data_IF_291717370260
#
_entry.id   IF_291717370260
#
_cell.length_a   1.000
_cell.length_b   1.000
_cell.length_c   1.000
_cell.angle_alpha   90.00
_cell.angle_beta   90.00
_cell.angle_gamma   90.00
#
_symmetry.space_group_name_H-M   'P 1'
#
loop_
_entity.id
_entity.type
_entity.pdbx_description
1 polymer ?
#
# COMPACT_ATOMS: atom_id res chain seq x y z
N UNK A 1 35.35 -119.01 -29.07
CA UNK A 1 35.15 -118.06 -29.50
C UNK A 1 34.47 -116.84 -29.31
N UNK A 2 34.49 -116.33 -28.04
CA UNK A 2 34.10 -114.62 -27.82
C UNK A 2 32.93 -114.50 -27.10
N UNK A 3 31.90 -114.26 -26.29
CA UNK A 3 32.19 -112.93 -25.54
C UNK A 3 31.75 -113.06 -24.05
N UNK A 4 32.25 -112.23 -22.72
CA UNK A 4 31.43 -111.37 -22.07
C UNK A 4 30.31 -111.02 -21.16
N UNK A 5 30.23 -111.17 -19.79
CA UNK A 5 29.35 -110.95 -19.36
C UNK A 5 28.67 -108.97 -18.96
N UNK A 6 27.87 -108.56 -18.53
CA UNK A 6 28.10 -107.96 -17.46
C UNK A 6 26.52 -107.60 -17.18
N UNK A 7 26.25 -107.45 -15.50
CA UNK A 7 25.05 -107.07 -14.88
C UNK A 7 24.28 -105.39 -15.23
N UNK A 8 23.39 -105.09 -14.46
CA UNK A 8 23.13 -103.77 -14.00
C UNK A 8 22.23 -103.59 -12.78
N UNK A 9 23.04 -103.08 -11.78
CA UNK A 9 22.08 -103.09 -10.94
C UNK A 9 22.06 -101.47 -11.07
N UNK A 10 20.53 -101.35 -10.49
CA UNK A 10 19.53 -100.39 -10.09
C UNK A 10 20.07 -99.40 -9.08
N UNK A 11 20.61 -98.18 -9.21
CA UNK A 11 20.68 -97.30 -8.93
C UNK A 11 19.86 -95.88 -8.75
N UNK A 12 19.44 -95.34 -7.24
CA UNK A 12 18.70 -94.01 -7.32
C UNK A 12 18.26 -92.60 -8.05
N UNK A 13 17.36 -91.94 -8.35
CA UNK A 13 17.51 -90.90 -7.99
C UNK A 13 16.00 -90.55 -7.42
N UNK A 14 16.11 -89.65 -6.11
CA UNK A 14 15.05 -89.37 -5.59
C UNK A 14 14.93 -87.77 -5.50
N UNK A 15 14.20 -86.99 -6.26
CA UNK A 15 13.83 -86.19 -6.70
C UNK A 15 13.29 -85.05 -5.19
N UNK A 16 14.08 -84.29 -4.71
CA UNK A 16 14.01 -83.28 -3.78
C UNK A 16 13.27 -82.13 -3.57
N UNK A 17 11.96 -81.94 -4.23
CA UNK A 17 11.76 -80.41 -4.73
C UNK A 17 11.81 -79.41 -3.46
N UNK A 18 12.78 -78.73 -3.22
CA UNK A 18 12.45 -77.76 -2.06
C UNK A 18 11.83 -76.48 -3.00
N UNK A 19 10.27 -76.31 -1.87
CA UNK A 19 10.16 -74.96 -2.20
C UNK A 19 11.11 -73.72 -1.84
N UNK A 20 11.78 -72.87 -2.91
CA UNK A 20 12.23 -72.01 -2.51
C UNK A 20 11.16 -70.76 -2.52
N UNK A 21 10.71 -70.17 -1.23
CA UNK A 21 9.29 -69.04 -1.37
C UNK A 21 10.37 -68.16 -2.30
N UNK A 22 10.20 -67.53 -3.56
CA UNK A 22 10.98 -66.83 -4.19
C UNK A 22 9.82 -65.08 -3.71
N UNK A 23 10.59 -63.95 -3.22
CA UNK A 23 10.21 -63.17 -3.00
C UNK A 23 10.53 -62.18 -3.74
N UNK A 24 9.21 -61.77 -5.09
CA UNK A 24 9.23 -60.90 -5.78
C UNK A 24 8.98 -59.91 -5.52
N UNK A 25 9.49 -58.61 -4.77
CA UNK A 25 9.44 -57.39 -5.43
C UNK A 25 8.41 -56.81 -6.66
N UNK A 26 7.38 -56.58 -6.51
CA UNK A 26 7.19 -56.24 -7.77
C UNK A 26 6.61 -54.57 -8.15
N UNK A 27 7.56 -53.70 -8.77
CA UNK A 27 7.32 -52.08 -8.88
C UNK A 27 5.59 -52.53 -9.75
N UNK A 28 4.82 -51.35 -10.09
CA UNK A 28 3.67 -51.04 -10.00
C UNK A 28 4.23 -50.53 -11.39
N UNK A 29 4.15 -50.64 -12.69
CA UNK A 29 3.89 -50.09 -13.96
C UNK A 29 2.51 -49.85 -14.45
N UNK A 30 2.03 -48.65 -14.28
CA UNK A 30 0.81 -48.26 -15.53
C UNK A 30 1.32 -47.80 -16.95
N UNK A 31 0.91 -48.83 -17.59
CA UNK A 31 1.68 -47.90 -18.99
C UNK A 31 3.12 -48.08 -19.65
N UNK A 32 3.63 -49.34 -18.89
CA UNK A 32 4.85 -49.34 -19.00
C UNK A 32 5.24 -50.62 -18.45
N UNK A 33 6.07 -51.63 -19.21
CA UNK A 33 6.99 -52.79 -19.14
C UNK A 33 8.16 -52.90 -18.21
N UNK A 34 8.34 -51.73 -18.60
CA UNK A 34 10.16 -51.60 -17.64
C UNK A 34 9.81 -50.08 -16.68
N UNK A 35 9.33 -50.51 -15.43
CA UNK A 35 9.29 -49.07 -14.34
C UNK A 35 10.22 -48.77 -14.26
N UNK A 36 10.44 -48.25 -13.56
CA UNK A 36 11.68 -47.08 -13.67
C UNK A 36 12.12 -47.72 -11.97
N UNK A 37 13.43 -48.23 -12.11
CA UNK A 37 14.01 -49.20 -10.91
C UNK A 37 13.88 -48.63 -9.39
N UNK A 38 13.97 -47.08 -9.71
CA UNK A 38 13.65 -46.28 -8.08
C UNK A 38 12.50 -46.03 -7.93
N UNK A 39 11.51 -46.61 -8.10
CA UNK A 39 10.21 -46.14 -8.29
C UNK A 39 9.31 -47.60 -7.95
N UNK A 40 8.69 -47.47 -6.84
CA UNK A 40 7.72 -48.32 -6.60
C UNK A 40 6.44 -48.36 -7.36
N UNK A 41 5.87 -47.31 -7.93
CA UNK A 41 5.09 -46.71 -8.67
C UNK A 41 5.32 -45.99 -10.05
N UNK A 42 5.54 -46.68 -11.19
CA UNK A 42 5.74 -45.48 -12.48
C UNK A 42 4.71 -45.84 -13.25
N UNK A 43 4.01 -44.39 -13.68
CA UNK A 43 3.10 -44.10 -14.47
C UNK A 43 3.21 -43.54 -15.72
N UNK A 44 3.31 -43.96 -17.01
CA UNK A 44 3.95 -43.11 -18.16
C UNK A 44 2.38 -43.47 -18.88
N UNK A 45 2.52 -41.98 -19.78
CA UNK A 45 1.41 -41.60 -20.51
C UNK A 45 2.07 -40.29 -21.54
N UNK A 46 1.66 -40.34 -22.44
CA UNK A 46 1.65 -39.28 -23.59
C UNK A 46 0.29 -38.04 -23.46
N UNK A 47 -0.11 -38.32 -23.30
CA UNK A 47 -1.45 -37.84 -23.20
C UNK A 47 -2.63 -37.48 -21.80
N UNK A 48 -2.41 -38.55 -20.97
CA UNK A 48 -3.76 -38.60 -20.01
C UNK A 48 -2.74 -37.89 -18.62
N UNK A 49 -2.30 -37.94 -17.70
CA UNK A 49 -2.13 -37.42 -15.82
C UNK A 49 -2.85 -38.38 -15.03
N UNK A 50 -1.81 -38.24 -13.82
CA UNK A 50 -2.39 -39.18 -12.77
C UNK A 50 -3.99 -37.79 -11.49
N UNK A 51 -4.82 -38.56 -11.37
CA UNK A 51 -6.20 -38.56 -11.16
C UNK A 51 -5.94 -38.42 -9.68
N UNK A 52 -5.33 -37.60 -8.88
CA UNK A 52 -5.24 -38.09 -7.05
C UNK A 52 -6.41 -38.32 -6.51
N UNK A 53 -6.62 -38.57 -5.19
CA UNK A 53 -8.11 -38.81 -4.40
C UNK A 53 -8.42 -37.12 -4.10
N UNK A 54 -9.93 -37.29 -4.45
CA UNK A 54 -10.34 -36.14 -4.08
C UNK A 54 -10.96 -35.91 -2.97
N UNK A 55 -10.75 -35.48 -1.82
CA UNK A 55 -11.29 -35.06 -0.23
C UNK A 55 -11.89 -33.46 -0.39
N UNK A 56 -12.57 -33.39 0.63
CA UNK A 56 -13.73 -32.31 1.16
C UNK A 56 -12.99 -32.59 2.63
N UNK A 57 -11.84 -31.87 2.49
CA UNK A 57 -11.03 -31.25 4.03
C UNK A 57 -12.13 -30.24 4.75
N UNK A 58 -12.08 -30.10 6.10
CA UNK A 58 -12.48 -29.50 7.10
C UNK A 58 -12.11 -28.28 7.80
N UNK A 59 -10.57 -28.23 7.66
CA UNK A 59 -9.38 -27.36 7.76
C UNK A 59 -8.28 -28.06 7.87
N UNK A 60 -6.98 -27.35 8.43
CA UNK A 60 -5.57 -28.06 8.25
C UNK A 60 -5.32 -28.71 9.08
N UNK A 61 -6.32 -28.68 10.37
CA UNK A 61 -6.06 -29.42 11.42
C UNK A 61 -6.96 -30.46 10.88
N UNK A 62 -7.90 -30.93 9.74
CA UNK A 62 -8.64 -32.14 9.92
C UNK A 62 -8.28 -33.73 10.50
N UNK A 63 -8.25 -34.10 10.84
CA UNK A 63 -7.48 -35.55 11.18
C UNK A 63 -8.82 -36.68 10.99
N UNK A 64 -10.04 -36.47 10.91
CA UNK A 64 -10.97 -37.35 10.58
C UNK A 64 -11.46 -37.71 9.14
N UNK A 65 -11.70 -37.05 8.60
CA UNK A 65 -12.00 -37.12 6.87
C UNK A 65 -11.26 -38.07 6.10
N UNK A 66 -10.20 -38.47 6.79
CA UNK A 66 -9.73 -39.96 6.40
C UNK A 66 -9.55 -40.63 7.49
N UNK A 67 -9.81 -41.68 7.27
CA UNK A 67 -10.01 -43.07 8.36
C UNK A 67 -8.87 -44.05 7.91
N UNK A 68 -8.27 -44.47 8.97
CA UNK A 68 -8.67 -44.42 10.82
C UNK A 68 -8.05 -43.14 11.51
N UNK A 69 -6.75 -42.48 10.35
CA UNK A 69 -6.54 -41.56 10.69
C UNK A 69 -5.60 -40.86 9.44
N UNK A 70 -4.94 -39.61 8.74
CA UNK A 70 -4.27 -39.29 7.96
C UNK A 70 -2.70 -39.46 8.26
N UNK A 71 -2.31 -40.41 7.49
CA UNK A 71 -0.68 -40.95 7.56
C UNK A 71 0.30 -40.09 7.14
N UNK A 72 1.81 -39.54 7.75
CA UNK A 72 2.30 -38.55 7.14
C UNK A 72 3.05 -38.88 5.84
N UNK A 73 3.13 -37.86 5.07
CA UNK A 73 3.11 -37.96 3.70
C UNK A 73 2.10 -38.05 2.77
N UNK A 74 0.81 -38.42 3.34
CA UNK A 74 -0.03 -38.37 2.50
C UNK A 74 -0.84 -37.53 1.69
N UNK A 75 -0.83 -37.40 0.24
CA UNK A 75 -1.50 -36.48 -0.95
C UNK A 75 -3.01 -36.93 -1.36
N UNK A 76 -3.69 -35.85 -1.30
CA UNK A 76 -4.65 -35.44 -1.90
C UNK A 76 -4.94 -34.36 -2.57
N UNK A 77 -6.13 -34.06 -3.16
CA UNK A 77 -7.06 -32.49 -3.71
C UNK A 77 -7.95 -32.41 -2.87
N UNK A 78 -7.95 -31.36 -1.68
CA UNK A 78 -9.02 -30.81 -1.16
C UNK A 78 -10.18 -30.17 -2.37
N UNK A 79 -11.33 -30.27 -2.35
CA UNK A 79 -12.32 -29.78 -2.79
C UNK A 79 -13.06 -28.51 -2.18
N UNK A 80 -13.32 -28.55 -0.93
CA UNK A 80 -13.49 -27.23 0.14
C UNK A 80 -12.97 -26.11 0.20
N UNK A 81 -13.30 -25.31 0.74
CA UNK A 81 -13.45 -24.34 1.81
C UNK A 81 -14.29 -24.12 2.64
N UNK A 82 -13.08 -24.31 3.75
CA UNK A 82 -13.55 -24.38 4.81
C UNK A 82 -12.56 -24.29 6.19
N UNK A 83 -12.83 -24.67 7.56
CA UNK A 83 -11.80 -24.52 8.47
C UNK A 83 -12.13 -22.97 9.26
N UNK A 84 -11.44 -23.01 10.84
CA UNK A 84 -11.96 -21.65 11.19
C UNK A 84 -10.64 -20.79 10.91
N UNK A 85 -10.63 -19.51 11.45
CA UNK A 85 -9.66 -18.46 11.32
C UNK A 85 -8.42 -19.22 11.46
N UNK A 86 -6.89 -19.28 10.77
CA UNK A 86 -5.88 -19.99 11.32
C UNK A 86 -5.93 -21.43 10.95
N UNK A 87 -6.78 -22.21 9.92
CA UNK A 87 -6.78 -23.70 9.94
C UNK A 87 -7.75 -23.75 8.95
N UNK A 88 -7.64 -22.58 7.85
CA UNK A 88 -8.80 -22.98 6.27
C UNK A 88 -7.81 -23.64 5.30
N UNK A 89 -8.73 -24.59 5.02
CA UNK A 89 -8.44 -25.03 3.87
C UNK A 89 -8.60 -24.77 2.50
N UNK A 90 -8.93 -24.54 0.82
CA UNK A 90 -9.03 -24.13 -0.03
C UNK A 90 -9.13 -25.08 -0.87
N UNK A 91 -9.65 -25.49 -2.28
CA UNK A 91 -9.57 -26.16 -3.35
C UNK A 91 -7.87 -26.40 -3.49
N UNK A 92 -7.43 -26.94 -3.58
CA UNK A 92 -5.91 -27.52 -4.36
C UNK A 92 -5.31 -28.70 -3.56
N UNK A 93 -4.20 -28.72 -4.19
CA UNK A 93 -3.49 -29.68 -3.40
C UNK A 93 -2.65 -29.74 -1.80
N UNK A 94 -2.87 -30.71 -1.43
CA UNK A 94 -2.33 -30.76 0.10
C UNK A 94 -1.77 -31.96 0.08
N UNK A 95 -0.75 -32.21 0.84
CA UNK A 95 -0.15 -33.50 2.11
C UNK A 95 -0.40 -32.99 3.31
N UNK A 96 -0.36 -33.83 4.26
CA UNK A 96 -0.42 -34.07 5.43
C UNK A 96 1.05 -34.25 6.13
N UNK A 97 1.47 -33.22 6.62
CA UNK A 97 2.98 -33.02 7.55
C UNK A 97 3.19 -34.16 8.64
N UNK A 98 2.06 -34.91 9.02
CA UNK A 98 2.12 -35.48 10.95
C UNK A 98 1.68 -35.10 11.94
N UNK A 99 0.89 -33.09 11.82
CA UNK A 99 0.32 -32.46 12.74
C UNK A 99 -0.60 -31.66 11.80
N UNK A 100 -0.48 -31.31 10.46
CA UNK A 100 -1.90 -30.72 10.02
C UNK A 100 -1.59 -30.96 8.61
N UNK A 101 -2.46 -30.80 7.49
CA UNK A 101 -2.60 -30.60 6.56
C UNK A 101 -1.41 -29.48 5.79
N UNK A 102 -0.96 -29.22 4.79
CA UNK A 102 -0.07 -28.42 4.29
C UNK A 102 -0.28 -28.40 2.68
N UNK A 103 -0.50 -27.30 2.08
CA UNK A 103 -0.52 -27.27 0.80
C UNK A 103 0.63 -27.60 0.03
N UNK A 104 0.40 -27.82 -1.12
CA UNK A 104 2.13 -28.36 -1.95
C UNK A 104 2.24 -26.88 -2.03
N UNK A 105 1.53 -25.49 -2.84
CA UNK A 105 1.88 -24.78 -3.56
C UNK A 105 1.46 -23.50 -2.50
N UNK A 106 2.64 -22.51 -2.07
CA UNK A 106 2.27 -21.66 -1.27
C UNK A 106 2.16 -20.38 -2.02
N UNK A 107 3.03 -20.44 -3.68
CA UNK A 107 2.68 -19.26 -4.66
C UNK A 107 1.72 -18.76 -4.87
N UNK A 108 0.22 -19.16 -3.84
CA UNK A 108 -1.07 -18.51 -4.55
C UNK A 108 -1.06 -17.58 -4.47
N UNK A 109 -0.47 -16.67 -3.80
CA UNK A 109 -1.04 -15.14 -3.32
C UNK A 109 0.32 -14.28 -3.14
N UNK A 110 0.77 -13.39 -4.61
CA UNK A 110 1.49 -12.18 -4.95
C UNK A 110 1.18 -11.20 -5.17
N UNK A 111 1.16 -9.77 -4.80
CA UNK A 111 0.58 -8.76 -5.27
C UNK A 111 2.41 -8.58 -5.46
N UNK A 112 2.19 -7.83 -6.87
CA UNK A 112 2.88 -6.97 -7.43
C UNK A 112 2.86 -5.65 -8.05
N UNK A 113 3.45 -4.66 -7.53
CA UNK A 113 3.46 -3.09 -7.97
C UNK A 113 4.82 -2.73 -8.87
N UNK A 114 4.47 -1.97 -9.66
CA UNK A 114 5.76 -1.23 -10.05
C UNK A 114 5.62 0.01 -10.28
N UNK A 115 6.98 0.49 -10.32
CA UNK A 115 6.61 2.21 -10.13
C UNK A 115 6.32 2.67 -11.53
N UNK A 116 4.99 3.86 -11.88
CA UNK A 116 4.41 4.17 -12.75
C UNK A 116 5.31 5.93 -13.05
N UNK A 117 6.12 6.32 -12.16
CA UNK A 117 6.44 7.49 -12.39
C UNK A 117 7.61 8.03 -11.44
N UNK A 118 8.52 9.16 -11.93
CA UNK A 118 9.45 10.01 -11.34
C UNK A 118 8.89 10.52 -9.99
N UNK A 119 9.68 10.64 -8.39
CA UNK A 119 8.92 11.03 -8.30
C UNK A 119 10.01 12.12 -7.34
N UNK A 120 9.85 13.73 -7.31
CA UNK A 120 11.01 14.31 -6.76
C UNK A 120 11.02 14.35 -5.37
N UNK A 121 12.10 14.50 -4.65
CA UNK A 121 12.51 14.04 -2.86
C UNK A 121 11.93 15.47 -2.71
N UNK A 122 11.53 15.71 -1.05
CA UNK A 122 10.67 16.65 -0.83
C UNK A 122 12.00 17.63 -0.60
N UNK A 123 11.85 19.10 -0.75
CA UNK A 123 12.93 20.18 -0.08
C UNK A 123 12.76 20.03 1.43
N UNK A 124 12.15 19.36 1.93
CA UNK A 124 12.33 19.38 3.74
C UNK A 124 12.89 17.74 4.25
N UNK A 125 13.73 18.20 4.64
CA UNK A 125 14.62 16.73 5.31
C UNK A 125 13.64 15.94 5.70
N UNK A 126 12.14 16.09 6.69
CA UNK A 126 11.82 15.27 7.21
C UNK A 126 10.59 14.82 6.45
N UNK A 127 10.04 15.25 5.21
CA UNK A 127 8.88 14.59 4.50
C UNK A 127 8.98 13.63 3.82
N UNK A 128 8.31 12.87 3.68
CA UNK A 128 8.73 11.55 2.83
C UNK A 128 7.60 11.59 1.73
N UNK A 129 7.99 11.37 0.21
CA UNK A 129 7.72 11.24 -0.63
C UNK A 129 6.83 10.44 -0.74
N UNK A 130 5.90 9.56 -1.49
CA UNK A 130 5.65 8.41 -1.80
C UNK A 130 5.94 8.13 -3.67
N UNK A 131 6.15 7.00 -3.65
CA UNK A 131 6.76 6.41 -4.78
C UNK A 131 5.52 5.94 -6.20
N UNK A 132 5.68 6.93 -6.82
CA UNK A 132 3.89 6.54 -7.62
C UNK A 132 3.45 4.75 -8.13
N UNK A 133 2.56 4.44 -8.19
CA UNK A 133 2.40 2.83 -8.21
C UNK A 133 3.10 2.11 -7.25
N UNK A 134 4.11 2.51 -6.05
CA UNK A 134 4.25 1.53 -4.86
C UNK A 134 3.46 1.85 -3.93
N UNK A 135 2.35 2.34 -3.96
CA UNK A 135 0.99 2.26 -2.47
C UNK A 135 0.37 1.56 -2.79
N UNK A 136 0.02 0.28 -2.15
CA UNK A 136 -1.33 -0.68 -2.09
C UNK A 136 -2.26 0.19 -2.62
N UNK A 137 -2.75 1.38 -2.06
CA UNK A 137 -3.92 1.25 -1.27
C UNK A 137 -4.41 0.49 -0.36
N UNK A 138 -5.67 0.70 0.17
CA UNK A 138 -5.69 -0.86 0.74
C UNK A 138 -6.21 -2.06 0.34
N UNK A 139 -5.44 -3.26 0.93
CA UNK A 139 -5.71 -4.47 0.62
C UNK A 139 -6.06 -5.86 2.11
N UNK A 140 -6.96 -6.60 1.33
CA UNK A 140 -7.42 -7.22 2.41
C UNK A 140 -6.87 -8.71 2.00
N UNK A 141 -5.80 -9.28 2.56
CA UNK A 141 -5.20 -10.50 2.60
C UNK A 141 -6.14 -11.78 2.76
N UNK A 142 -5.97 -12.63 1.58
CA UNK A 142 -7.22 -14.02 1.75
C UNK A 142 -6.71 -14.71 2.50
N UNK A 143 -5.51 -14.84 3.02
CA UNK A 143 -4.59 -15.90 4.52
C UNK A 143 -4.16 -15.38 5.69
N UNK A 144 -4.14 -16.00 6.31
CA UNK A 144 -3.55 -15.61 7.33
C UNK A 144 -1.96 -16.47 7.10
N UNK A 145 -1.08 -15.62 7.75
CA UNK A 145 0.19 -16.24 7.40
C UNK A 145 1.04 -15.04 7.31
N UNK A 146 2.57 -15.71 7.67
CA UNK A 146 3.43 -15.04 7.29
C UNK A 146 3.99 -14.73 5.66
N UNK A 147 3.79 -12.86 5.23
CA UNK A 147 4.29 -12.55 4.23
C UNK A 147 5.46 -12.26 3.72
N UNK A 148 6.43 -11.97 3.06
CA UNK A 148 7.79 -11.61 2.72
C UNK A 148 7.21 -10.58 1.35
N UNK A 149 7.74 -9.53 2.20
CA UNK A 149 7.33 -7.99 1.26
C UNK A 149 8.94 -7.62 0.96
N UNK A 150 9.33 -7.49 -0.44
CA UNK A 150 10.43 -7.06 -1.32
C UNK A 150 10.02 -6.21 -1.93
N UNK A 151 11.18 -4.89 -1.70
CA UNK A 151 10.92 -3.73 -2.13
C UNK A 151 12.71 -3.68 -2.92
N UNK A 152 12.53 -2.83 -4.43
CA UNK A 152 13.69 -2.86 -4.90
C UNK A 152 13.16 -1.33 -5.72
N UNK A 153 13.78 -0.15 -4.95
CA UNK A 153 13.85 1.00 -5.11
C UNK A 153 15.23 1.89 -5.56
N UNK A 154 15.10 2.97 -6.49
CA UNK A 154 16.61 4.00 -6.83
C UNK A 154 16.17 5.03 -6.38
N UNK A 155 17.24 5.72 -5.88
CA UNK A 155 17.35 7.23 -5.50
C UNK A 155 18.55 7.72 -6.52
N UNK A 156 18.37 8.79 -7.18
CA UNK A 156 19.23 9.58 -7.80
C UNK A 156 19.68 11.39 -6.99
N UNK A 157 21.02 11.21 -7.33
CA UNK A 157 21.11 12.96 -6.81
C UNK A 157 20.38 13.95 -8.16
N UNK A 158 20.00 14.84 -7.81
CA UNK A 158 19.40 15.94 -8.99
C UNK A 158 21.01 16.39 -9.48
N UNK A 159 20.86 17.26 -10.48
CA UNK A 159 21.71 17.85 -10.96
C UNK A 159 22.78 18.82 -10.78
N UNK A 160 24.28 19.01 -11.30
CA UNK A 160 25.14 19.49 -11.07
C UNK A 160 24.64 21.09 -11.11
N UNK A 161 25.19 21.74 -9.68
CA UNK A 161 24.31 23.27 -9.60
C UNK A 161 25.52 24.29 -10.28
N UNK A 162 26.93 23.67 -9.85
CA UNK A 162 28.22 23.57 -10.23
C UNK A 162 28.83 23.04 -10.78
N UNK A 163 29.61 23.22 -11.84
CA UNK A 163 30.74 22.34 -12.30
C UNK A 163 32.10 22.51 -11.86
N UNK A 164 31.82 23.34 -10.82
CA UNK A 164 33.13 23.09 -10.11
C UNK A 164 33.74 22.23 -9.23
N UNK A 165 32.95 21.13 -9.43
CA UNK A 165 33.71 19.92 -8.71
C UNK A 165 31.77 18.85 -8.51
N UNK A 166 31.88 17.90 -7.94
CA UNK A 166 31.61 16.60 -7.72
C UNK A 166 30.03 17.25 -7.14
N UNK A 167 28.92 16.78 -7.01
CA UNK A 167 27.93 16.65 -6.22
C UNK A 167 27.28 15.50 -5.88
N UNK A 168 26.56 15.78 -4.31
CA UNK A 168 26.52 14.62 -3.83
C UNK A 168 24.96 14.52 -3.33
N UNK A 169 24.15 13.72 -2.67
CA UNK A 169 22.76 13.79 -2.25
C UNK A 169 22.64 12.58 -1.09
N UNK A 170 21.88 12.46 -0.07
CA UNK A 170 21.94 11.48 1.05
C UNK A 170 20.07 11.74 1.09
N UNK A 171 20.00 10.26 1.34
CA UNK A 171 18.16 10.52 1.00
C UNK A 171 17.80 8.89 1.43
N UNK A 172 16.55 8.43 1.47
CA UNK A 172 16.42 7.02 1.90
C UNK A 172 15.65 6.73 1.01
N UNK A 173 15.05 5.11 0.86
CA UNK A 173 13.54 4.32 0.58
C UNK A 173 13.50 3.95 1.22
N UNK A 174 11.86 3.42 2.20
CA UNK A 174 11.36 2.77 3.12
C UNK A 174 10.21 2.01 2.30
N UNK A 175 9.70 1.03 3.60
CA UNK A 175 8.31 0.59 3.49
C UNK A 175 7.60 1.01 4.94
N UNK A 176 6.57 1.45 4.11
CA UNK A 176 5.92 1.58 5.12
C UNK A 176 4.33 1.29 5.81
N UNK A 177 3.69 0.34 6.48
CA UNK A 177 2.72 0.25 6.44
C UNK A 177 1.74 0.93 7.61
N UNK A 178 0.10 0.69 7.22
CA UNK A 178 -1.08 0.84 8.01
C UNK A 178 -1.87 -0.43 8.05
N UNK A 179 -2.48 -0.43 9.48
CA UNK A 179 -3.26 -1.62 9.42
C UNK A 179 -4.65 -0.80 9.86
N UNK A 180 -5.92 -1.31 9.37
CA UNK A 180 -7.34 -1.38 10.14
C UNK A 180 -7.70 -2.14 10.91
N UNK A 181 -8.42 -1.86 11.62
CA UNK A 181 -9.57 -2.89 12.54
C UNK A 181 -10.69 -3.62 11.36
N UNK A 182 -10.83 -4.98 11.98
CA UNK A 182 -11.64 -5.47 10.76
C UNK A 182 -12.71 -4.86 11.37
N UNK A 183 -13.81 -4.19 10.30
CA UNK A 183 -15.38 -3.69 10.19
C UNK A 183 -15.77 -4.33 11.38
N UNK A 184 -15.82 -3.71 12.90
CA UNK A 184 -17.38 -3.28 13.49
C UNK A 184 -18.40 -2.63 13.12
N UNK A 185 -19.65 -3.25 12.39
CA UNK A 185 -20.20 -2.65 11.94
C UNK A 185 -21.56 -1.98 13.23
N UNK A 186 -21.36 -0.70 13.05
CA UNK A 186 -22.12 0.34 14.17
C UNK A 186 -22.92 1.02 12.92
N UNK A 187 -24.62 0.38 13.01
CA UNK A 187 -25.54 1.42 12.36
C UNK A 187 -26.12 2.31 13.17
N UNK A 188 -26.26 3.31 12.51
CA UNK A 188 -27.14 4.46 13.02
C UNK A 188 -27.41 5.73 12.47
N UNK A 189 -28.67 5.55 11.22
CA UNK A 189 -29.32 6.18 11.03
C UNK A 189 -29.49 8.06 10.90
N UNK A 190 -29.62 8.37 9.57
CA UNK A 190 -29.86 9.97 9.47
C UNK A 190 -29.63 10.06 8.01
N UNK A 191 -31.35 9.80 7.63
CA UNK A 191 -31.81 10.06 6.10
C UNK A 191 -31.65 11.35 5.75
N UNK A 192 -30.86 12.38 5.58
CA UNK A 192 -31.28 13.90 5.56
C UNK A 192 -30.19 14.73 4.77
N UNK A 193 -29.31 14.35 4.64
CA UNK A 193 -27.75 15.08 4.05
C UNK A 193 -28.14 14.91 2.49
N UNK A 194 -26.91 16.27 1.94
CA UNK A 194 -27.48 16.67 0.71
C UNK A 194 -27.35 15.88 -0.65
N UNK A 195 -27.84 15.77 -1.15
CA UNK A 195 -27.79 15.17 -2.87
C UNK A 195 -26.96 15.62 -3.82
N UNK A 196 -26.13 14.19 -3.92
CA UNK A 196 -25.46 14.98 -5.18
C UNK A 196 -24.09 15.10 -5.03
N UNK A 197 -23.47 14.72 -3.46
CA UNK A 197 -22.04 14.87 -3.10
C UNK A 197 -21.16 14.02 -3.86
N UNK A 198 -19.47 14.34 -3.75
CA UNK A 198 -18.25 13.45 -3.69
C UNK A 198 -18.64 12.33 -3.08
N UNK A 199 -18.51 11.36 -4.30
CA UNK A 199 -18.80 9.92 -3.09
C UNK A 199 -17.81 9.15 -4.01
N UNK A 200 -16.52 9.35 -4.05
CA UNK A 200 -15.28 8.55 -4.31
C UNK A 200 -14.18 9.37 -3.37
N UNK A 201 -13.44 8.34 -2.61
CA UNK A 201 -12.68 9.02 -2.05
C UNK A 201 -11.45 8.18 -2.61
N UNK A 202 -9.93 9.10 -1.92
CA UNK A 202 -9.75 10.11 -1.66
C UNK A 202 -10.38 11.30 -2.92
N UNK A 203 -10.94 12.55 -1.59
CA UNK A 203 -11.29 13.54 -2.51
C UNK A 203 -9.85 14.24 -2.30
N UNK A 204 -9.59 15.22 -3.06
CA UNK A 204 -8.46 16.17 -3.03
C UNK A 204 -8.35 17.39 -3.78
N UNK A 205 -8.69 18.83 -3.27
CA UNK A 205 -8.14 20.00 -3.64
C UNK A 205 -7.22 20.85 -3.17
N UNK A 206 -6.22 21.49 -4.19
CA UNK A 206 -4.93 22.26 -3.49
C UNK A 206 -5.31 23.44 -4.47
N UNK A 207 -6.38 24.14 -4.87
CA UNK A 207 -7.07 24.58 -5.43
C UNK A 207 -5.74 25.27 -6.91
N UNK A 208 -5.26 24.44 -6.92
CA UNK A 208 -3.86 24.66 -8.45
C UNK A 208 -4.49 24.85 -9.76
N UNK A 209 -6.24 24.45 -9.48
CA UNK A 209 -6.73 24.83 -10.61
C UNK A 209 -8.17 25.33 -10.72
N UNK A 210 -8.44 26.25 -10.04
CA UNK A 210 -9.51 27.04 -9.25
C UNK A 210 -9.72 26.16 -8.25
N UNK A 211 -11.43 26.47 -7.91
CA UNK A 211 -12.16 26.53 -6.45
C UNK A 211 -12.69 24.90 -6.91
N UNK A 212 -12.37 24.22 -7.89
CA UNK A 212 -12.93 23.03 -8.04
C UNK A 212 -14.39 22.61 -7.88
N UNK A 213 -14.72 22.33 -6.84
CA UNK A 213 -16.66 21.79 -6.23
C UNK A 213 -16.71 22.81 -4.77
N UNK A 214 -15.83 23.55 -4.55
CA UNK A 214 -15.84 24.36 -3.61
C UNK A 214 -16.46 25.95 -3.81
N UNK A 215 -17.36 26.34 -3.09
CA UNK A 215 -17.95 27.83 -3.36
C UNK A 215 -18.16 28.19 -2.15
N UNK A 216 -18.05 30.11 -2.57
CA UNK A 216 -17.77 30.84 -1.98
C UNK A 216 -19.75 31.50 -1.38
N UNK A 217 -19.66 31.84 0.36
CA UNK A 217 -20.94 32.17 0.20
C UNK A 217 -20.97 33.48 -0.41
N UNK A 218 -22.58 33.37 -0.24
CA UNK A 218 -22.87 35.35 -0.53
C UNK A 218 -23.61 36.05 0.89
N UNK A 219 -23.55 34.95 1.96
CA UNK A 219 -23.69 35.27 3.03
C UNK A 219 -23.04 36.05 4.51
N UNK A 220 -22.37 36.07 3.79
CA UNK A 220 -20.86 36.80 4.39
C UNK A 220 -20.44 38.49 4.24
N UNK A 221 -19.22 39.05 4.63
CA UNK A 221 -19.22 40.35 4.56
C UNK A 221 -18.10 40.73 3.29
N UNK A 222 -16.88 39.35 3.23
CA UNK A 222 -15.86 39.33 2.76
C UNK A 222 -15.35 38.12 1.86
N UNK A 223 -15.06 37.99 0.88
CA UNK A 223 -14.89 36.86 0.38
C UNK A 223 -12.97 35.90 0.60
N UNK A 224 -13.69 34.83 0.12
CA UNK A 224 -11.88 33.65 -0.08
C UNK A 224 -11.26 34.47 -1.32
N UNK A 225 -10.27 35.12 -1.38
CA UNK A 225 -9.48 34.80 -2.45
C UNK A 225 -8.32 33.54 -3.29
N UNK A 226 -8.28 33.28 -4.43
CA UNK A 226 -7.27 32.65 -4.57
C UNK A 226 -5.78 33.02 -5.06
N UNK A 227 -4.82 32.73 -4.59
CA UNK A 227 -3.56 33.45 -4.65
C UNK A 227 -2.70 32.54 -4.72
N UNK A 228 -0.99 33.00 -5.64
CA UNK A 228 0.32 32.20 -5.49
C UNK A 228 1.14 33.12 -5.40
N UNK A 229 1.38 34.30 -5.26
CA UNK A 229 2.08 35.75 -5.38
C UNK A 229 2.26 36.24 -3.62
N UNK A 230 2.06 35.48 -2.84
CA UNK A 230 2.23 36.03 -1.43
C UNK A 230 1.03 37.19 -0.87
N UNK A 231 0.96 37.12 0.07
CA UNK A 231 -0.41 38.55 0.76
C UNK A 231 -0.13 39.63 0.40
N UNK A 232 -1.50 40.83 -0.61
CA UNK A 232 -0.82 41.95 -0.82
C UNK A 232 -0.01 42.69 0.52
N UNK A 233 -0.76 42.26 1.81
CA UNK A 233 -0.40 43.23 2.98
C UNK A 233 1.05 42.69 3.97
N UNK A 234 1.77 43.46 3.76
CA UNK A 234 3.20 43.51 4.98
C UNK A 234 2.88 43.05 5.97
N UNK A 235 4.10 41.99 5.99
CA UNK A 235 4.04 41.33 7.45
C UNK A 235 2.81 40.32 7.99
N UNK A 236 2.15 39.28 6.84
CA UNK A 236 1.38 38.59 6.47
C UNK A 236 1.93 37.48 5.98
N UNK A 237 0.87 36.71 5.31
CA UNK A 237 1.42 35.52 4.76
C UNK A 237 -0.04 34.63 4.30
N UNK A 238 0.34 33.68 3.65
CA UNK A 238 1.69 32.73 3.07
C UNK A 238 2.41 33.35 1.96
N UNK A 239 3.95 32.96 1.70
CA UNK A 239 4.25 33.35 0.29
C UNK A 239 4.28 32.17 -0.76
N UNK A 240 3.50 31.40 -0.67
CA UNK A 240 3.32 30.11 -1.69
C UNK A 240 2.47 29.20 -1.01
N UNK A 241 1.51 28.37 -2.13
CA UNK A 241 0.78 27.03 -1.34
C UNK A 241 1.23 26.19 -0.98
N UNK A 242 1.03 25.57 0.37
CA UNK A 242 1.64 24.29 1.28
C UNK A 242 1.63 23.40 0.13
N UNK A 243 0.61 22.91 -1.29
CA UNK A 243 0.84 21.86 -1.79
C UNK A 243 0.63 22.37 -3.55
N UNK A 244 1.51 22.91 -3.96
CA UNK A 244 1.96 23.65 -5.23
C UNK A 244 2.09 24.69 -5.14
N UNK A 245 1.18 25.97 -5.99
CA UNK A 245 1.82 27.31 -5.32
C UNK A 245 0.49 28.05 -4.85
N UNK A 246 -0.60 27.26 -5.27
CA UNK A 246 -2.18 28.48 -5.35
C UNK A 246 -2.46 28.17 -4.15
N UNK A 247 -3.38 28.99 -3.14
CA UNK A 247 -4.08 28.64 -1.82
C UNK A 247 -5.18 29.09 -1.86
N UNK A 248 -5.85 29.25 -0.98
CA UNK A 248 -7.56 30.04 -0.59
C UNK A 248 -6.74 31.27 0.54
N UNK A 249 -7.26 32.03 0.56
CA UNK A 249 -6.73 33.76 1.54
C UNK A 249 -7.68 34.60 1.46
N UNK A 250 -7.91 34.70 3.28
CA UNK A 250 -8.72 36.07 2.79
C UNK A 250 -7.84 37.67 2.98
N UNK A 251 -8.09 38.43 1.99
CA UNK A 251 -7.24 39.50 2.34
C UNK A 251 -8.07 40.48 3.36
N UNK A 252 -6.94 40.39 4.48
CA UNK A 252 -8.13 41.43 5.59
C UNK A 252 -7.22 43.14 5.86
N UNK A 253 -6.62 43.66 4.68
CA UNK A 253 -6.66 44.89 4.32
C UNK A 253 -7.65 46.00 3.94
N UNK A 254 -7.98 47.22 5.00
CA UNK A 254 -8.77 48.06 4.46
C UNK A 254 -9.80 48.10 5.85
N UNK A 255 -9.20 49.60 6.50
CA UNK A 255 -10.43 49.88 7.76
C UNK A 255 -11.60 49.76 7.31
N UNK A 256 -12.63 49.21 7.66
CA UNK A 256 -14.03 48.68 7.76
C UNK A 256 -14.50 47.99 5.92
N UNK A 257 -13.66 47.53 5.20
CA UNK A 257 -13.86 46.72 4.02
C UNK A 257 -12.98 45.37 4.42
N UNK A 258 -11.88 45.01 5.04
CA UNK A 258 -11.47 43.78 5.02
C UNK A 258 -11.02 43.82 6.76
N UNK A 259 -11.22 44.68 7.84
CA UNK A 259 -11.35 44.60 8.96
C UNK A 259 -12.19 45.94 9.47
N UNK A 260 -12.59 45.57 10.36
CA UNK A 260 -12.45 44.45 11.90
C UNK A 260 -13.48 43.31 11.75
N UNK A 261 -14.32 42.31 12.06
CA UNK A 261 -15.21 41.87 12.14
C UNK A 261 -16.22 41.51 11.08
N UNK A 262 -14.98 41.36 10.07
CA UNK A 262 -15.79 40.47 8.62
C UNK A 262 -15.72 38.78 8.89
N UNK A 263 -16.63 38.65 8.36
CA UNK A 263 -17.16 37.08 7.84
C UNK A 263 -16.96 36.86 6.65
N UNK A 264 -16.04 35.60 6.40
CA UNK A 264 -15.75 35.09 5.15
C UNK A 264 -15.87 33.68 5.25
N UNK A 265 -17.09 33.01 4.49
CA UNK A 265 -17.30 31.69 4.57
C UNK A 265 -17.25 30.78 2.89
N UNK A 266 -16.48 29.78 3.01
CA UNK A 266 -15.82 28.70 1.80
C UNK A 266 -16.60 27.51 2.44
N UNK A 267 -17.62 27.18 1.12
CA UNK A 267 -18.15 25.74 1.36
C UNK A 267 -17.81 24.83 0.65
N UNK A 268 -17.35 23.62 1.38
CA UNK A 268 -16.84 22.86 0.90
C UNK A 268 -18.16 21.97 -0.67
N UNK A 269 -17.89 20.88 -1.54
CA UNK A 269 -19.21 20.31 -1.90
C UNK A 269 -19.48 19.47 -0.92
N UNK A 270 -20.89 18.66 -1.17
CA UNK A 270 -21.10 17.86 0.01
C UNK A 270 -20.56 16.07 -0.29
N UNK A 271 -20.17 16.20 0.80
CA UNK A 271 -19.65 14.27 0.75
C UNK A 271 -20.15 13.61 0.92
N UNK A 272 -20.83 12.72 0.44
CA UNK A 272 -21.55 11.07 0.37
C UNK A 272 -20.72 9.77 1.14
N UNK A 273 -21.48 9.95 2.76
CA UNK A 273 -20.56 9.45 3.55
C UNK A 273 -21.40 7.88 3.89
N UNK A 274 -22.28 7.69 3.27
CA UNK A 274 -23.33 6.74 3.47
C UNK A 274 -23.26 4.92 3.36
N UNK A 275 -21.58 5.26 2.52
CA UNK A 275 -20.98 3.58 1.75
C UNK A 275 -20.23 3.56 3.03
N UNK A 276 -19.75 4.59 3.75
CA UNK A 276 -18.12 4.64 4.70
C UNK A 276 -17.97 4.04 6.19
N UNK A 277 -17.15 3.54 6.47
CA UNK A 277 -17.02 2.95 7.82
C UNK A 277 -16.25 3.92 8.53
N UNK A 278 -15.27 4.90 7.90
CA UNK A 278 -14.10 5.75 8.58
C UNK A 278 -14.50 6.50 8.02
N UNK A 279 -13.87 8.16 8.14
CA UNK A 279 -13.56 9.46 7.30
C UNK A 279 -13.04 10.21 8.00
N UNK A 280 -12.33 10.87 7.77
CA UNK A 280 -11.20 12.00 7.99
C UNK A 280 -11.38 12.71 7.02
N UNK A 281 -10.92 14.49 7.76
CA UNK A 281 -10.88 15.46 6.37
C UNK A 281 -9.94 16.28 7.45
N UNK A 282 -8.72 16.55 6.59
CA UNK A 282 -7.31 17.45 6.61
C UNK A 282 -7.35 18.38 5.60
N UNK A 283 -6.77 19.26 6.05
CA UNK A 283 -6.38 20.66 5.23
C UNK A 283 -5.02 21.36 6.16
N UNK A 284 -4.34 22.22 5.25
CA UNK A 284 -3.87 23.30 5.86
C UNK A 284 -3.82 24.70 5.74
N UNK A 285 -3.53 25.09 7.12
CA UNK A 285 -3.52 26.15 6.95
C UNK A 285 -2.58 27.49 7.69
N UNK A 286 -2.82 28.35 7.46
CA UNK A 286 -1.75 29.13 7.81
C UNK A 286 -1.97 31.14 8.03
N UNK A 287 -1.38 31.49 9.35
CA UNK A 287 -1.92 31.98 10.25
C UNK A 287 -0.57 33.14 10.47
N UNK A 288 -0.54 34.76 9.75
CA UNK A 288 0.50 34.84 10.65
C UNK A 288 0.06 36.86 10.59
N UNK A 289 0.11 37.30 11.54
CA UNK A 289 0.28 38.24 11.68
C UNK A 289 -0.04 39.54 12.81
N UNK A 290 -0.91 40.18 13.60
CA UNK A 290 -0.83 40.48 14.59
C UNK A 290 -1.29 39.25 15.91
N UNK A 291 -1.17 39.59 17.40
CA UNK A 291 -2.04 38.84 17.64
C UNK A 291 -3.46 39.08 17.75
N UNK A 292 -3.93 39.17 17.22
CA UNK A 292 -5.47 39.91 17.14
C UNK A 292 -6.05 39.78 15.84
N UNK A 293 -5.41 38.77 15.20
CA UNK A 293 -5.93 38.08 13.65
C UNK A 293 -7.29 38.01 13.82
N UNK A 294 -7.91 37.28 14.74
CA UNK A 294 -9.49 36.98 14.54
C UNK A 294 -9.30 35.35 14.52
N UNK A 295 -10.47 34.67 13.92
CA UNK A 295 -10.62 33.37 14.38
C UNK A 295 -10.88 32.59 12.89
N UNK A 296 -10.62 31.58 12.86
CA UNK A 296 -11.53 30.50 12.15
C UNK A 296 -11.70 29.56 12.77
N UNK A 297 -12.99 28.85 12.27
CA UNK A 297 -13.81 27.67 12.64
C UNK A 297 -14.05 26.42 11.18
N UNK A 298 -13.89 25.43 11.27
CA UNK A 298 -14.54 24.52 10.39
C UNK A 298 -15.32 23.97 11.11
N UNK A 299 -16.54 24.05 9.81
CA UNK A 299 -17.96 23.49 10.60
C UNK A 299 -18.29 22.87 9.91
N UNK A 300 -19.45 21.61 10.54
CA UNK A 300 -20.02 20.82 10.02
C UNK A 300 -21.63 20.78 9.68
N UNK A 301 -21.79 20.30 8.52
CA UNK A 301 -23.82 20.32 8.70
C UNK A 301 -24.08 19.32 7.96
N UNK A 302 -25.02 18.19 8.93
CA UNK A 302 -25.45 17.09 8.60
C UNK A 302 -27.06 16.85 8.15
N UNK A 303 -27.57 18.46 7.65
CA UNK A 303 -28.64 18.64 7.42
C UNK A 303 -28.55 19.65 6.49
N UNK A 304 -28.14 19.53 5.50
CA UNK A 304 -27.84 20.60 4.38
C UNK A 304 -27.56 21.83 4.71
N UNK A 305 -26.98 22.29 5.19
CA UNK A 305 -26.38 23.51 5.62
C UNK A 305 -27.33 24.34 6.45
N UNK A 306 -28.53 23.74 6.77
CA UNK A 306 -29.47 23.93 7.64
C UNK A 306 -29.19 24.46 9.05
N UNK A 307 -28.15 23.49 9.60
CA UNK A 307 -27.50 24.19 11.06
C UNK A 307 -25.77 23.58 10.61
N UNK A 308 -25.34 24.58 11.94
CA UNK A 308 -23.79 24.23 11.35
C UNK A 308 -22.71 24.14 12.57
N UNK A 309 -22.06 23.32 13.36
CA UNK A 309 -21.51 22.88 14.45
C UNK A 309 -19.99 22.95 14.27
N UNK A 310 -19.62 24.31 15.03
CA UNK A 310 -17.86 23.81 14.79
C UNK A 310 -17.31 22.53 15.54
N UNK A 311 -16.13 21.79 14.53
CA UNK A 311 -15.68 20.55 15.02
C UNK A 311 -14.17 21.38 15.28
N UNK A 312 -13.83 22.16 14.35
CA UNK A 312 -12.31 22.62 14.65
C UNK A 312 -12.30 23.89 14.78
N UNK A 313 -11.87 24.59 15.91
CA UNK A 313 -11.35 26.46 15.39
C UNK A 313 -9.80 26.51 15.68
N UNK A 314 -9.64 27.77 15.77
CA UNK A 314 -8.28 28.34 16.21
C UNK A 314 -8.25 30.40 16.23
N UNK A 315 -7.32 30.48 16.52
CA UNK A 315 -7.09 32.12 16.99
C UNK A 315 -6.01 32.73 17.00
N UNK A 316 -6.18 33.88 16.31
CA UNK A 316 -5.00 34.63 16.75
C UNK A 316 -3.68 34.29 15.92
N UNK A 317 -2.59 34.83 15.91
CA UNK A 317 -1.58 34.46 15.46
C UNK A 317 -0.37 33.09 15.59
N UNK A 318 -0.91 31.84 14.66
CA UNK A 318 0.53 30.45 14.71
C UNK A 318 1.61 30.98 14.06
N UNK A 319 2.16 32.24 13.51
CA UNK A 319 3.52 32.16 13.26
C UNK A 319 3.70 31.92 12.09
N UNK A 320 4.60 31.77 11.39
CA UNK A 320 5.15 32.22 9.65
C UNK A 320 5.39 30.81 9.26
N UNK A 321 4.49 29.71 8.74
CA UNK A 321 4.27 28.54 8.75
C UNK A 321 3.17 28.35 8.62
N UNK A 322 3.06 26.96 7.61
CA UNK A 322 1.65 25.96 6.99
C UNK A 322 1.62 25.47 8.16
N UNK A 323 0.79 24.63 8.75
CA UNK A 323 0.02 23.95 9.94
C UNK A 323 -0.61 23.03 9.18
N UNK A 324 -0.80 21.93 9.75
CA UNK A 324 -1.83 20.91 8.95
C UNK A 324 -2.84 20.50 10.27
N UNK A 325 -3.96 20.25 9.66
CA UNK A 325 -5.07 19.73 10.76
C UNK A 325 -5.38 18.38 10.73
N UNK A 326 -5.87 17.51 11.00
CA UNK A 326 -6.68 15.93 10.55
C UNK A 326 -7.72 15.90 11.53
N UNK A 327 -9.00 15.88 10.85
CA UNK A 327 -10.33 15.76 11.87
C UNK A 327 -11.09 14.19 11.44
N UNK A 328 -11.40 13.49 12.51
CA UNK A 328 -12.11 12.32 12.38
C UNK A 328 -13.58 12.77 12.46
N UNK A 329 -14.11 12.48 11.37
CA UNK A 329 -15.49 12.39 11.35
C UNK A 329 -16.28 11.22 11.08
N UNK A 330 -15.56 10.43 11.45
CA UNK A 330 -16.13 8.83 11.46
C UNK A 330 -17.77 8.89 12.42
N UNK A 331 -17.82 9.71 12.85
CA UNK A 331 -19.28 9.64 13.82
C UNK A 331 -20.37 10.11 12.88
N UNK A 332 -19.88 10.49 11.52
CA UNK A 332 -20.71 11.04 10.43
C UNK A 332 -21.05 10.16 9.29
N UNK A 333 -19.89 9.12 9.62
CA UNK A 333 -20.28 7.70 8.53
C UNK A 333 -21.92 7.54 8.56
N UNK A 334 -22.31 6.74 7.41
CA UNK A 334 -23.94 6.30 7.02
C UNK A 334 -24.91 7.34 7.04
N UNK A 335 -24.18 8.77 6.72
CA UNK A 335 -25.00 9.87 6.24
C UNK A 335 -24.40 10.83 4.71
N UNK A 336 -24.59 12.31 4.98
CA UNK A 336 -23.86 13.08 4.33
C UNK A 336 -23.57 14.07 4.89
N UNK A 337 -22.21 14.90 4.84
CA UNK A 337 -21.64 16.12 5.17
C UNK A 337 -21.80 17.12 4.45
N UNK A 338 -21.32 18.19 4.64
CA UNK A 338 -21.33 19.49 4.09
C UNK A 338 -19.81 20.08 5.33
N UNK A 339 -19.35 20.57 4.65
CA UNK A 339 -18.26 21.33 5.35
C UNK A 339 -17.76 22.93 5.03
N UNK A 340 -17.59 23.89 5.69
CA UNK A 340 -16.93 24.95 5.65
C UNK A 340 -16.23 25.68 6.53
N UNK A 341 -14.94 26.77 6.01
CA UNK A 341 -14.39 27.45 6.75
C UNK A 341 -14.90 28.45 6.61
N UNK A 342 -15.33 28.88 8.18
CA UNK A 342 -16.10 30.19 8.62
C UNK A 342 -14.95 30.82 9.15
N UNK A 343 -14.50 31.83 8.66
CA UNK A 343 -13.60 33.00 9.36
C UNK A 343 -13.75 34.46 9.69
N UNK A 344 -13.64 34.53 10.49
CA UNK A 344 -13.89 36.36 10.72
C UNK A 344 -12.56 37.08 11.46
N UNK A 345 -12.21 38.28 10.94
CA UNK A 345 -11.24 39.06 10.83
C UNK A 345 -11.34 39.69 12.48
N UNK A 346 -9.97 40.03 12.49
CA UNK A 346 -9.55 40.57 14.55
C UNK A 346 -9.65 42.34 13.90
N UNK A 347 -9.09 42.73 14.69
CA UNK A 347 -9.06 44.26 14.78
C UNK A 347 -7.88 44.82 13.72
N UNK A 348 -7.17 44.29 13.09
CA UNK A 348 -6.38 45.17 11.84
C UNK A 348 -5.98 44.30 11.03
N UNK A 349 -5.24 45.20 10.07
CA UNK A 349 -5.00 44.85 8.85
C UNK A 349 -3.98 43.30 8.53
N UNK A 350 -3.45 43.30 9.52
CA UNK A 350 -2.13 42.15 9.84
C UNK A 350 -3.41 40.69 10.20
N UNK A 351 -4.27 40.21 9.40
CA UNK A 351 -5.05 39.33 9.55
C UNK A 351 -5.43 38.48 8.49
N UNK A 352 -4.82 38.57 7.62
CA UNK A 352 -4.47 37.53 6.62
C UNK A 352 -4.65 35.77 7.08
N UNK A 353 -5.67 35.13 6.34
CA UNK A 353 -5.39 33.86 6.74
C UNK A 353 -5.55 32.96 5.39
N UNK A 354 -4.81 31.83 5.18
CA UNK A 354 -4.96 31.12 4.00
C UNK A 354 -5.22 29.44 4.61
N UNK A 355 -5.84 29.12 3.85
CA UNK A 355 -5.89 27.10 3.66
C UNK A 355 -5.57 26.63 2.07
N UNK A 356 -4.83 25.57 2.27
CA UNK A 356 -4.99 24.60 1.57
C UNK A 356 -4.73 23.28 1.47
N UNK A 357 -4.03 22.73 0.33
CA UNK A 357 -4.54 21.19 0.43
C UNK A 357 -5.48 20.20 1.15
N UNK A 358 -6.63 20.56 0.79
CA UNK A 358 -7.83 20.09 1.29
C UNK A 358 -8.36 18.30 0.84
N UNK A 359 -8.35 17.66 1.84
CA UNK A 359 -8.49 16.05 1.38
C UNK A 359 -10.09 15.06 2.26
N UNK A 360 -10.62 15.10 1.81
CA UNK A 360 -11.31 13.51 2.45
C UNK A 360 -10.68 12.29 2.31
N UNK A 361 -10.82 11.71 3.23
CA UNK A 361 -9.92 10.23 3.03
C UNK A 361 -11.29 9.50 3.87
N UNK A 362 -11.43 8.06 3.68
CA UNK A 362 -12.28 6.94 3.84
C UNK A 362 -11.29 5.61 4.01
N UNK A 363 -9.93 5.98 4.26
CA UNK A 363 -8.97 4.74 5.12
C UNK A 363 -9.48 4.07 6.18
N UNK A 364 -9.88 3.14 6.25
CA UNK A 364 -10.06 2.32 7.50
C UNK A 364 -8.54 1.92 8.20
N UNK A 365 -7.56 2.24 7.26
CA UNK A 365 -6.23 1.94 7.98
C UNK A 365 -5.71 3.15 8.80
N UNK A 366 -5.07 2.98 9.99
CA UNK A 366 -4.18 4.35 10.63
C UNK A 366 -3.58 5.25 9.32
N UNK A 367 -2.60 6.22 10.09
CA UNK A 367 -1.24 6.60 9.52
C UNK A 367 -0.15 5.82 8.99
N UNK A 368 0.84 5.98 8.12
CA UNK A 368 1.73 4.99 7.38
C UNK A 368 2.86 5.28 8.61
N UNK A 369 2.97 4.25 9.16
CA UNK A 369 4.51 3.73 9.78
C UNK A 369 5.51 3.01 9.38
N UNK A 370 6.70 3.54 9.35
CA UNK A 370 7.83 3.12 9.11
C UNK A 370 7.99 1.98 9.32
N UNK A 371 8.08 0.37 8.85
CA UNK A 371 8.35 -0.66 9.05
C UNK A 371 9.74 -0.63 8.85
N UNK A 372 10.70 -0.57 7.64
CA UNK A 372 11.86 -0.67 7.14
C UNK A 372 12.15 0.34 6.64
N UNK A 373 13.53 1.32 6.88
CA UNK A 373 14.20 2.25 6.10
C UNK A 373 15.86 1.81 5.57
N UNK A 374 16.45 1.84 4.65
CA UNK A 374 17.44 2.24 4.18
C UNK A 374 18.18 3.39 3.30
N UNK A 375 19.09 3.81 4.45
CA UNK A 375 19.85 5.28 3.67
C UNK A 375 20.86 5.24 2.39
N UNK A 376 20.85 5.85 1.63
CA UNK A 376 21.43 5.84 0.46
C UNK A 376 22.35 7.15 0.35
N UNK A 377 23.68 7.34 -0.54
CA UNK A 377 24.35 8.40 -0.69
C UNK A 377 24.59 8.24 -2.55
N UNK A 378 24.04 9.14 -2.72
CA UNK A 378 24.11 9.34 -4.53
C UNK A 378 24.54 10.47 -5.02
N UNK A 379 25.32 10.45 -6.39
CA UNK A 379 26.30 11.89 -6.93
C UNK A 379 26.12 11.80 -8.08
N UNK A 380 26.22 13.13 -8.38
CA UNK A 380 26.48 14.06 -9.85
C UNK A 380 28.12 14.17 -10.16
N UNK A 381 28.36 13.54 -11.42
CA UNK A 381 29.98 13.54 -10.96
C UNK A 381 30.27 14.37 -12.29
N UNK A 382 31.49 15.65 -12.41
CA UNK A 382 32.35 16.25 -12.74
C UNK A 382 33.81 15.17 -13.48
N UNK A 383 33.41 15.01 -15.07
CA UNK A 383 34.46 14.49 -15.63
C UNK A 383 35.65 15.48 -16.67
N UNK A 384 36.05 15.87 -16.64
CA UNK A 384 36.32 17.22 -17.09
C UNK A 384 35.88 18.32 -17.40
N UNK A 385 35.37 18.37 -18.71
CA UNK A 385 34.88 19.24 -19.65
C UNK A 385 33.16 18.19 -19.56
N UNK A 386 33.27 17.21 -19.16
CA UNK A 386 31.89 16.27 -19.29
C UNK A 386 31.42 15.97 -17.53
N UNK A 387 29.96 16.81 -17.54
CA UNK A 387 29.00 16.42 -16.71
C UNK A 387 27.90 14.86 -16.69
N UNK A 388 28.11 14.16 -15.65
CA UNK A 388 27.15 13.14 -15.25
C UNK A 388 26.42 13.21 -14.57
N UNK A 389 25.44 13.28 -14.79
CA UNK A 389 24.21 13.70 -13.52
C UNK A 389 23.11 12.55 -13.07
N UNK A 390 22.86 12.72 -12.00
CA UNK A 390 21.76 11.59 -11.86
C UNK A 390 22.51 10.17 -11.18
N UNK A 391 23.70 9.96 -10.76
CA UNK A 391 23.85 8.58 -10.52
C UNK A 391 23.05 8.13 -9.07
N UNK A 392 22.50 7.11 -9.96
CA UNK A 392 20.68 6.61 -9.09
C UNK A 392 21.92 5.19 -8.13
N UNK A 393 21.61 5.07 -7.16
CA UNK A 393 21.82 3.75 -6.35
C UNK A 393 20.13 2.89 -5.97
N UNK A 394 20.14 2.13 -5.97
CA UNK A 394 19.54 1.11 -5.62
C UNK A 394 19.36 0.68 -4.11
N UNK A 395 18.17 0.64 -3.54
CA UNK A 395 18.16 0.17 -1.88
C UNK A 395 17.61 -1.60 -2.41
N UNK A 396 17.03 -2.18 -1.79
CA UNK A 396 16.78 -3.33 -1.27
C UNK A 396 16.34 -3.35 -0.12
N UNK A 397 14.50 -3.86 0.65
CA UNK A 397 14.54 -3.90 1.68
C UNK A 397 13.77 -5.09 1.29
N UNK A 398 14.05 -6.38 2.21
CA UNK A 398 13.15 -7.27 2.35
C UNK A 398 12.82 -7.93 3.77
N UNK A 399 10.95 -7.95 4.41
CA UNK A 399 10.29 -7.71 5.62
C UNK A 399 9.79 -9.10 5.43
N UNK A 400 9.48 -9.36 5.98
CA UNK A 400 8.71 -10.87 6.72
C UNK A 400 7.49 -10.34 7.99
N UNK A 401 6.44 -10.24 7.47
CA UNK A 401 5.94 -9.89 8.43
C UNK A 401 4.68 -10.67 8.56
N UNK A 402 4.08 -10.93 9.65
CA UNK A 402 2.29 -11.63 10.01
C UNK A 402 1.30 -10.79 9.57
N UNK A 403 0.63 -11.27 8.41
CA UNK A 403 -0.71 -10.52 8.10
C UNK A 403 -2.17 -11.58 8.14
N UNK A 404 -3.09 -11.02 8.57
CA UNK A 404 -4.62 -11.85 8.86
C UNK A 404 -5.39 -11.84 8.24
N UNK A 405 -5.98 -12.80 7.56
CA UNK A 405 -7.21 -13.22 6.76
C UNK A 405 -8.27 -12.29 7.26
N UNK A 406 -8.83 -10.83 6.02
CA UNK A 406 -10.08 -10.47 6.94
C UNK A 406 -9.25 -8.99 7.30
N UNK A 407 -8.14 -8.62 7.57
CA UNK A 407 -8.00 -7.00 7.74
C UNK A 407 -7.22 -6.52 6.77
N UNK A 408 -7.57 -5.54 6.89
CA UNK A 408 -6.92 -4.20 5.90
C UNK A 408 -5.57 -4.12 5.97
N UNK A 409 -5.18 -4.05 5.36
CA UNK A 409 -3.38 -3.50 5.06
C UNK A 409 -3.14 -2.15 3.89
N UNK A 410 -2.17 -1.30 4.50
CA UNK A 410 -2.19 -0.54 3.36
C UNK A 410 -0.93 -0.16 3.49
N UNK A 411 0.39 -0.83 2.20
CA UNK A 411 1.51 -0.39 2.31
C UNK A 411 2.05 0.06 0.89
N UNK A 412 3.17 1.41 1.76
CA UNK A 412 3.63 2.51 1.05
C UNK A 412 4.72 2.30 0.87
N UNK A 413 5.90 2.59 -0.30
CA UNK A 413 6.83 2.65 -0.49
C UNK A 413 7.19 3.86 -0.66
N UNK A 414 7.94 4.68 0.45
CA UNK A 414 8.05 6.32 0.19
C UNK A 414 9.39 6.47 0.56
N UNK A 415 10.20 7.50 0.16
CA UNK A 415 11.31 7.96 0.12
C UNK A 415 11.89 9.39 0.87
N UNK A 416 12.87 10.14 1.12
CA UNK A 416 13.46 11.28 1.34
C UNK A 416 14.45 11.64 1.39
N UNK A 417 14.82 12.90 0.92
CA UNK A 417 16.49 13.79 1.26
C UNK A 417 15.98 14.79 2.08
N UNK A 418 17.52 14.48 2.53
CA UNK A 418 18.03 14.93 3.76
C UNK A 418 18.92 16.30 3.58
N UNK A 419 19.96 15.78 2.68
CA UNK A 419 21.03 16.53 2.07
C UNK A 419 21.23 16.53 0.58
N UNK A 420 21.74 17.65 0.30
CA UNK A 420 22.41 17.70 -0.93
C UNK A 420 23.32 19.21 -1.00
N UNK A 421 24.15 18.52 -1.89
CA UNK A 421 25.50 19.11 -1.89
C UNK A 421 26.53 19.39 -2.92
N UNK A 422 26.15 20.68 -3.47
CA UNK A 422 25.97 20.94 -5.12
C UNK A 422 25.47 20.08 -6.34
N UNK A 423 24.37 19.58 -5.93
CA UNK A 423 23.23 19.20 -7.07
C UNK A 423 21.75 19.72 -6.30
N UNK A 424 20.77 19.87 -7.37
CA UNK A 424 19.78 19.97 -7.19
C UNK A 424 18.90 18.98 -6.30
N UNK A 425 17.49 19.16 -6.20
CA UNK A 425 16.59 18.09 -5.77
C UNK A 425 16.68 16.80 -6.79
N UNK A 426 17.13 15.66 -5.33
CA UNK A 426 17.38 14.40 -5.95
C UNK A 426 15.39 13.63 -6.78
N UNK A 427 15.93 12.73 -6.75
CA UNK A 427 14.60 11.89 -7.94
C UNK A 427 14.26 10.42 -7.37
N UNK A 428 13.56 9.77 -7.10
CA UNK A 428 13.62 8.44 -6.69
C UNK A 428 12.25 7.90 -8.21
N UNK A 429 13.16 6.63 -8.53
CA UNK A 429 12.63 5.92 -9.47
C UNK A 429 12.84 6.95 -11.04
N UNK A 430 14.21 7.44 -10.81
CA UNK A 430 14.14 8.29 -11.60
C UNK A 430 13.84 7.79 -13.49
N UNK A 431 13.18 8.48 -14.64
CA UNK A 431 12.96 8.62 -15.75
C UNK A 431 13.70 8.60 -16.97
N UNK A 432 15.04 7.92 -17.27
CA UNK A 432 16.10 7.76 -18.22
C UNK A 432 15.76 7.81 -19.49
N UNK A 433 14.40 7.46 -19.88
CA UNK A 433 14.03 8.15 -21.08
C UNK A 433 14.48 8.76 -21.81
N UNK A 434 15.47 9.05 -22.76
CA UNK A 434 16.50 9.71 -23.31
C UNK A 434 17.94 9.52 -23.55
N UNK A 435 18.58 8.99 -22.79
CA UNK A 435 19.93 8.38 -22.24
C UNK A 435 20.62 7.30 -24.00
N UNK A 436 20.96 7.49 -24.36
CA UNK A 436 21.78 6.16 -24.80
C UNK A 436 22.00 4.79 -24.53
N UNK A 437 21.36 3.99 -24.99
CA UNK A 437 21.77 2.40 -24.59
C UNK A 437 20.87 2.13 -23.94
N UNK A 438 19.38 2.94 -23.60
CA UNK A 438 18.32 2.53 -22.54
C UNK A 438 17.56 1.78 -23.23
N UNK A 439 17.09 0.95 -22.95
CA UNK A 439 15.92 0.43 -23.56
C UNK A 439 14.61 0.82 -22.94
N UNK A 440 13.47 1.59 -23.62
CA UNK A 440 12.92 2.30 -23.12
C UNK A 440 11.10 1.90 -22.50
N UNK A 441 11.46 1.28 -21.19
CA UNK A 441 10.44 1.23 -20.09
C UNK A 441 10.65 0.81 -18.52
N UNK A 442 11.93 0.59 -18.38
CA UNK A 442 11.73 0.36 -16.97
C UNK A 442 13.16 0.91 -16.13
N UNK A 443 13.77 2.33 -16.60
CA UNK A 443 15.34 2.00 -16.37
C UNK A 443 15.25 2.91 -15.40
N UNK A 444 15.55 2.79 -14.39
CA UNK A 444 15.63 2.56 -12.57
C UNK A 444 14.01 3.19 -12.09
N UNK A 445 13.18 2.27 -12.60
CA UNK A 445 12.02 2.86 -11.84
C UNK A 445 12.20 1.05 -10.64
N UNK A 446 11.23 1.28 -9.63
CA UNK A 446 11.38 0.65 -7.94
C UNK A 446 9.78 -0.42 -8.58
N UNK A 447 10.36 -1.52 -7.60
CA UNK A 447 9.31 -2.22 -7.97
C UNK A 447 9.12 -3.04 -6.32
N UNK A 448 7.55 -3.49 -6.00
CA UNK A 448 7.54 -3.91 -4.74
C UNK A 448 6.39 -5.26 -4.70
N UNK A 449 7.36 -6.36 -4.21
CA UNK A 449 6.38 -7.69 -4.01
C UNK A 449 5.79 -7.64 -2.41
N UNK A 450 4.56 -8.59 -2.45
CA UNK A 450 3.66 -8.90 -1.38
C UNK A 450 3.39 -10.49 -1.24
N UNK A 451 4.72 -11.16 -0.93
CA UNK A 451 4.21 -13.19 -1.09
C UNK A 451 3.91 -13.13 0.33
N UNK A 452 2.90 -14.63 0.09
CA UNK A 452 2.71 -15.22 1.39
C UNK A 452 4.15 -16.71 0.84
N UNK A 453 4.39 -16.78 2.21
CA UNK A 453 6.00 -17.57 2.18
C UNK A 453 5.14 -18.81 3.38
N UNK A 454 4.44 -18.50 4.01
CA UNK A 454 4.29 -19.54 5.23
C UNK A 454 2.65 -19.15 5.58
N UNK A 455 1.79 -20.18 5.01
CA UNK A 455 0.31 -19.95 5.84
C UNK A 455 0.17 -20.51 7.16
N UNK A 456 -0.07 -19.90 8.05
CA UNK A 456 -0.46 -20.78 9.14
C UNK A 456 -2.23 -21.04 9.83
#
# INVERSE_FOLDING_TARGET
>A
MKLITILKRKSLLGSCVLFFSIVMSAQVGINTTSPNPSSALDITSSDKGFLMPKIALTGTDDTSTITPSPTTGLLVYNTASAGSPGNEVVPGFYYFNGASWRRFYTQGYTLLYDQTSEATASTTNTTYTIMPGLDTGEITVPFSGTYQIRVEGYYAAGDLISTSGDGAAQGSISLAMASGSAGGGGGGGGSGGCAGGVSSYPYNESFESGLGLWTQSAADDIDWTRDAGGTPSGNTGPSTGSSGSWYMYTEASGNGTGYPNMRAILNSPCFDLSSETTATFSFDYHMYGSSDMGTIDLEISDDNGASWTSIWNESGNQGNAWLSESIDLTAYTGGSVQLRFNRVTGGTWQADLAIDNVSMTNTTTGPLTTVKETYLTTSSKRLGSTTVNNLAQSASIIVNIDLYAGTTYRFAVRGREWLANNVGTGSFGKNTSGYSGNSVNDAQRGTMSISLIKQF
#
